data_IF_528998113886
#
_entry.id   IF_528998113886
#
_cell.length_a   1.000
_cell.length_b   1.000
_cell.length_c   1.000
_cell.angle_alpha   90.00
_cell.angle_beta   90.00
_cell.angle_gamma   90.00
#
_symmetry.space_group_name_H-M   'P 1'
#
loop_
_entity.id
_entity.type
_entity.pdbx_description
1 polymer ?
#
# COMPACT_ATOMS: atom_id res chain seq x y z
N UNK A 1 16.97 -1.56 -22.99
CA UNK A 1 16.58 -2.82 -22.66
C UNK A 1 14.80 -2.24 -22.04
N UNK A 2 14.05 -3.00 -22.29
CA UNK A 2 12.99 -3.06 -21.70
C UNK A 2 12.51 -4.11 -20.64
N UNK A 3 11.86 -3.40 -19.27
CA UNK A 3 11.58 -4.59 -18.47
C UNK A 3 10.07 -4.29 -17.92
N UNK A 4 9.76 -5.24 -17.74
CA UNK A 4 7.95 -4.84 -16.82
C UNK A 4 7.80 -5.27 -15.65
N UNK A 5 7.46 -4.88 -14.73
CA UNK A 5 7.37 -4.29 -13.18
C UNK A 5 5.62 -5.06 -12.62
N UNK A 6 5.56 -5.49 -11.76
CA UNK A 6 4.00 -5.28 -11.02
C UNK A 6 4.77 -4.53 -9.93
N UNK A 7 3.89 -3.74 -9.14
CA UNK A 7 3.87 -2.53 -7.86
C UNK A 7 2.79 -2.16 -7.10
N UNK A 8 2.20 -2.66 -6.28
CA UNK A 8 1.28 -1.91 -5.63
C UNK A 8 1.53 -0.44 -5.75
N UNK A 9 0.12 -0.01 -5.50
CA UNK A 9 -0.41 1.41 -5.98
C UNK A 9 -0.02 2.58 -4.92
N UNK A 10 0.34 1.93 -3.56
CA UNK A 10 1.17 2.68 -2.02
C UNK A 10 2.38 2.62 -2.34
N UNK A 11 3.22 2.05 -2.75
CA UNK A 11 4.73 1.68 -3.20
C UNK A 11 4.95 2.71 -4.66
N UNK A 12 4.11 2.35 -5.51
CA UNK A 12 4.52 3.37 -6.84
C UNK A 12 4.33 5.13 -6.69
N UNK A 13 2.88 5.11 -5.80
CA UNK A 13 2.81 6.78 -5.09
C UNK A 13 3.51 7.30 -4.49
N UNK A 14 4.51 6.37 -3.14
CA UNK A 14 5.25 7.12 -2.09
C UNK A 14 6.67 6.00 -2.68
N UNK A 15 7.43 5.40 -2.60
CA UNK A 15 8.94 5.14 -2.44
C UNK A 15 9.85 4.56 -3.90
N UNK A 16 8.85 4.24 -4.59
CA UNK A 16 9.54 3.21 -5.75
C UNK A 16 9.88 3.90 -6.82
N UNK A 17 9.11 5.43 -7.09
CA UNK A 17 9.46 6.52 -7.86
C UNK A 17 10.98 6.80 -8.18
N UNK A 18 11.73 6.10 -6.71
CA UNK A 18 13.26 6.43 -6.99
C UNK A 18 14.39 5.62 -7.79
N UNK A 19 13.37 4.22 -7.39
CA UNK A 19 14.47 3.31 -9.04
C UNK A 19 14.48 4.02 -10.27
N UNK A 20 13.50 4.72 -10.79
CA UNK A 20 13.53 5.53 -11.87
C UNK A 20 15.09 6.21 -12.48
N UNK A 21 15.72 7.18 -11.69
CA UNK A 21 16.62 7.94 -11.25
C UNK A 21 17.83 7.01 -11.20
N UNK A 22 17.69 5.60 -11.08
CA UNK A 22 18.83 4.61 -10.83
C UNK A 22 19.35 4.19 -11.96
N UNK A 23 17.86 3.68 -12.95
CA UNK A 23 18.08 3.03 -14.26
C UNK A 23 17.25 3.78 -15.70
N UNK A 24 18.66 4.98 -15.56
CA UNK A 24 18.05 5.93 -17.23
C UNK A 24 18.04 5.05 -18.23
N UNK A 25 19.03 4.07 -18.37
CA UNK A 25 19.18 3.19 -19.87
C UNK A 25 18.01 2.45 -19.80
N UNK A 26 17.11 2.18 -18.81
CA UNK A 26 16.40 1.21 -19.09
C UNK A 26 14.41 1.59 -19.41
N UNK A 27 14.29 1.25 -20.29
CA UNK A 27 12.53 1.58 -20.27
C UNK A 27 11.30 0.42 -19.49
N UNK A 28 10.39 1.17 -18.76
CA UNK A 28 9.53 0.54 -18.15
C UNK A 28 8.29 0.15 -18.28
N UNK A 29 8.23 -0.90 -17.80
CA UNK A 29 6.34 -1.30 -18.33
C UNK A 29 6.00 -1.55 -17.00
N UNK A 30 5.36 -0.66 -15.99
CA UNK A 30 5.14 -0.93 -14.71
C UNK A 30 3.46 -1.21 -14.96
N UNK A 31 2.95 -2.19 -14.41
CA UNK A 31 1.78 -2.46 -13.88
C UNK A 31 1.12 -2.41 -12.20
N UNK A 32 0.41 -1.34 -12.22
CA UNK A 32 -0.34 -1.45 -10.95
C UNK A 32 -1.02 -2.34 -10.67
N UNK A 33 -0.68 -3.38 -9.51
CA UNK A 33 -1.38 -4.75 -9.44
C UNK A 33 -1.77 -5.08 -7.84
N UNK A 34 -2.30 -5.63 -7.65
CA UNK A 34 -2.24 -6.39 -5.99
C UNK A 34 -1.51 -7.23 -5.96
N UNK A 35 -1.60 -8.23 -4.28
CA UNK A 35 -0.56 -9.13 -4.59
C UNK A 35 -0.99 -10.28 -5.15
N UNK A 36 -2.65 -10.82 -5.52
CA UNK A 36 -3.05 -11.59 -6.42
C UNK A 36 -2.74 -11.80 -8.15
N UNK A 37 -2.93 -10.53 -8.20
CA UNK A 37 -2.52 -10.81 -9.50
C UNK A 37 -0.80 -9.99 -9.99
N UNK A 38 -0.56 -9.41 -8.83
CA UNK A 38 1.20 -9.34 -9.41
C UNK A 38 1.69 -10.91 -9.31
N UNK A 39 1.13 -11.74 -8.34
CA UNK A 39 1.83 -13.13 -8.46
C UNK A 39 1.53 -14.03 -9.81
N UNK A 40 0.35 -13.56 -10.22
CA UNK A 40 0.25 -13.99 -11.63
C UNK A 40 0.64 -13.98 -12.54
N UNK A 41 1.41 -12.66 -12.80
CA UNK A 41 1.95 -12.07 -13.72
C UNK A 41 3.78 -12.47 -13.85
N UNK A 42 3.96 -13.02 -12.36
CA UNK A 42 5.22 -13.09 -12.30
C UNK A 42 5.27 -14.52 -12.54
N UNK A 43 4.37 -15.98 -12.41
CA UNK A 43 3.75 -17.12 -12.50
C UNK A 43 4.33 -17.24 -14.66
N UNK A 44 3.49 -16.42 -15.20
CA UNK A 44 3.01 -16.02 -16.61
C UNK A 44 4.15 -15.80 -17.31
N UNK A 45 5.31 -14.88 -16.79
CA UNK A 45 6.28 -14.48 -17.17
C UNK A 45 6.14 -13.33 -17.78
N UNK A 46 5.05 -12.56 -17.58
CA UNK A 46 4.72 -11.00 -18.04
C UNK A 46 5.79 -9.84 -17.18
N UNK A 47 5.66 -10.33 -15.83
CA UNK A 47 6.63 -9.29 -15.15
C UNK A 47 8.20 -9.83 -14.56
N UNK A 48 8.94 -9.35 -15.11
CA UNK A 48 10.28 -9.95 -14.26
C UNK A 48 10.73 -10.03 -12.45
N UNK A 49 9.57 -8.75 -12.22
CA UNK A 49 9.87 -8.66 -10.82
C UNK A 49 8.45 -8.03 -10.33
N UNK A 50 8.02 -7.81 -9.30
CA UNK A 50 7.21 -7.21 -8.57
C UNK A 50 7.36 -6.92 -6.86
N UNK A 51 6.87 -5.78 -6.67
CA UNK A 51 6.57 -5.50 -4.99
C UNK A 51 5.38 -5.99 -4.67
N UNK A 52 5.39 -6.50 -3.34
CA UNK A 52 3.98 -7.53 -3.19
C UNK A 52 4.02 -7.67 -1.68
N UNK A 53 2.95 -7.74 -1.10
CA UNK A 53 2.71 -7.83 0.08
C UNK A 53 2.62 -9.74 0.28
N UNK A 54 2.92 -10.18 -0.35
CA UNK A 54 3.30 -11.93 -0.71
C UNK A 54 4.54 -12.24 -0.33
N UNK A 55 4.52 -13.18 0.75
CA UNK A 55 5.98 -13.45 1.33
C UNK A 55 6.36 -14.86 1.01
N UNK A 56 5.08 -15.69 0.60
CA UNK A 56 5.51 -16.73 -0.31
C UNK A 56 5.97 -16.35 -1.69
N UNK A 57 6.98 -17.60 -2.15
CA UNK A 57 8.08 -17.04 -3.60
C UNK A 57 6.54 -17.58 -4.23
N UNK A 58 6.61 -17.08 -5.24
CA UNK A 58 5.75 -17.48 -6.93
C UNK A 58 7.14 -18.75 -7.19
N UNK A 59 7.00 -19.37 -7.55
CA UNK A 59 7.58 -20.98 -8.49
C UNK A 59 8.71 -19.94 -9.45
N UNK A 60 9.97 -20.33 -9.29
CA UNK A 60 10.82 -19.80 -10.12
C UNK A 60 11.32 -18.22 -9.78
N UNK A 61 10.70 -18.07 -9.22
CA UNK A 61 11.27 -16.50 -7.93
C UNK A 61 12.23 -16.72 -7.21
N UNK A 62 13.35 -15.51 -6.52
CA UNK A 62 13.30 -14.82 -5.63
C UNK A 62 12.85 -14.28 -4.70
N UNK A 63 12.60 -14.76 -3.78
CA UNK A 63 11.75 -13.42 -2.39
C UNK A 63 13.24 -12.45 -1.27
N UNK A 64 13.44 -11.01 -1.64
CA UNK A 64 13.54 -10.10 -0.76
C UNK A 64 12.64 -9.21 -0.10
N UNK A 65 12.42 -9.45 1.12
CA UNK A 65 12.00 -8.56 1.87
C UNK A 65 12.49 -6.87 2.17
N UNK A 66 11.79 -6.11 1.92
CA UNK A 66 12.20 -4.84 1.50
C UNK A 66 11.79 -3.53 2.76
N UNK A 67 10.94 -4.11 3.61
CA UNK A 67 10.84 -3.50 5.30
C UNK A 67 9.42 -3.46 5.11
N UNK A 68 8.68 -2.83 5.87
CA UNK A 68 7.26 -2.70 6.47
C UNK A 68 6.58 -0.62 6.03
N UNK A 69 5.37 -0.66 5.48
CA UNK A 69 4.93 0.50 5.60
C UNK A 69 3.60 0.37 6.02
N UNK A 70 3.67 1.10 6.69
CA UNK A 70 2.93 1.72 7.94
C UNK A 70 1.85 2.68 7.32
N UNK A 71 0.41 2.10 7.70
CA UNK A 71 -0.88 2.80 7.57
C UNK A 71 -1.16 3.80 8.69
N UNK A 72 -1.94 4.48 8.96
CA UNK A 72 -2.54 5.56 9.97
C UNK A 72 -3.67 5.78 9.45
N UNK A 73 -4.54 5.58 10.03
CA UNK A 73 -6.30 5.92 10.20
C UNK A 73 -6.08 7.49 9.78
N UNK A 74 -6.58 7.68 9.23
CA UNK A 74 -6.42 9.61 9.10
C UNK A 74 -8.06 10.41 8.74
N UNK A 75 -8.70 11.10 8.95
CA UNK A 75 -9.33 12.03 8.22
C UNK A 75 -9.36 13.63 8.78
N UNK A 76 -9.78 14.20 7.99
CA UNK A 76 -9.95 16.25 8.06
C UNK A 76 -10.32 15.97 9.78
N UNK A 77 -10.43 16.98 10.17
CA UNK A 77 -10.75 17.90 11.68
C UNK A 77 -12.17 17.59 11.41
N UNK A 78 -12.47 18.29 9.92
CA UNK A 78 -14.37 18.45 10.67
C UNK A 78 -14.88 17.14 9.89
N UNK A 79 -14.37 16.27 9.99
CA UNK A 79 -14.84 15.13 9.46
C UNK A 79 -14.66 14.34 10.51
N UNK A 80 -14.09 14.69 12.06
CA UNK A 80 -13.54 13.82 13.26
C UNK A 80 -15.16 14.69 14.09
N UNK A 81 -15.39 15.65 13.94
CA UNK A 81 -16.04 16.49 14.65
C UNK A 81 -17.59 16.40 14.61
N UNK A 82 -17.47 16.49 12.95
CA UNK A 82 -19.24 15.50 12.73
C UNK A 82 -19.47 13.72 12.58
N UNK A 83 -18.90 13.14 12.66
CA UNK A 83 -18.78 11.86 12.93
C UNK A 83 -18.02 10.76 13.93
N UNK A 84 -17.06 11.52 14.64
CA UNK A 84 -16.32 10.82 15.72
C UNK A 84 -16.60 11.48 16.67
N UNK A 85 -17.08 12.90 17.28
CA UNK A 85 -17.23 13.51 18.51
C UNK A 85 -16.63 13.31 19.62
N UNK A 86 -17.01 12.03 20.09
CA UNK A 86 -16.89 11.10 21.14
C UNK A 86 -15.32 10.01 20.71
N UNK A 87 -14.59 10.59 19.41
CA UNK A 87 -13.62 9.67 19.44
C UNK A 87 -14.16 8.55 18.72
N UNK A 88 -13.13 7.67 18.34
CA UNK A 88 -13.44 6.35 17.46
C UNK A 88 -13.94 5.37 18.34
N UNK A 89 -15.17 4.97 18.51
CA UNK A 89 -16.05 4.58 19.81
C UNK A 89 -16.70 3.41 18.75
N UNK A 90 -17.13 1.97 18.90
CA UNK A 90 -17.70 1.30 18.29
C UNK A 90 -18.65 1.81 17.37
N UNK A 91 -19.76 2.52 18.49
CA UNK A 91 -21.14 2.55 17.56
C UNK A 91 -20.61 3.79 16.53
N UNK A 92 -19.94 4.98 16.97
CA UNK A 92 -19.64 5.74 15.87
C UNK A 92 -18.98 4.75 14.67
N UNK A 93 -18.02 4.44 14.79
CA UNK A 93 -17.61 3.54 12.93
C UNK A 93 -18.80 3.15 13.02
N UNK A 94 -19.84 2.90 13.49
CA UNK A 94 -20.83 1.78 12.66
C UNK A 94 -21.68 2.92 11.29
N UNK A 95 -21.59 4.01 12.16
CA UNK A 95 -22.29 5.00 11.36
C UNK A 95 -21.38 5.69 10.32
N UNK A 96 -20.58 5.76 10.72
CA UNK A 96 -19.66 6.85 10.20
C UNK A 96 -19.04 6.44 8.87
N UNK A 97 -18.86 7.38 7.37
CA UNK A 97 -18.44 6.30 6.68
C UNK A 97 -16.80 6.11 6.39
N UNK A 98 -16.62 5.35 5.99
CA UNK A 98 -15.05 4.72 5.33
C UNK A 98 -14.67 4.74 4.22
N UNK A 99 -13.26 4.73 3.60
CA UNK A 99 -12.99 5.09 2.20
C UNK A 99 -11.90 3.81 2.01
N UNK A 100 -12.68 2.88 1.13
CA UNK A 100 -11.52 1.49 0.43
C UNK A 100 -11.02 1.82 -0.67
N UNK A 101 -10.02 1.12 -0.93
CA UNK A 101 -9.54 1.20 -2.72
C UNK A 101 -11.00 0.62 -3.59
N UNK A 102 -10.96 -0.67 -3.02
CA UNK A 102 -12.02 -1.15 -4.28
C UNK A 102 -12.31 -2.58 -2.55
N UNK A 103 -13.52 -3.39 -3.60
CA UNK A 103 -14.07 -4.43 -2.43
C UNK A 103 -12.63 -5.57 -1.76
N UNK A 104 -11.35 -5.56 -1.89
CA UNK A 104 -10.50 -6.60 -1.98
C UNK A 104 -9.60 -5.92 -1.11
N UNK A 105 -10.41 -4.37 -0.76
CA UNK A 105 -8.95 -3.84 0.28
C UNK A 105 -9.94 -4.28 1.61
N UNK A 106 -8.93 -4.75 2.30
CA UNK A 106 -8.98 -5.18 4.29
C UNK A 106 -8.06 -3.80 4.58
N UNK A 107 -7.67 -3.09 4.56
CA UNK A 107 -6.50 -2.57 5.39
C UNK A 107 -8.00 -1.87 6.60
N UNK A 108 -9.11 -1.24 6.26
CA UNK A 108 -10.11 -0.71 7.12
C UNK A 108 -10.52 -1.77 8.47
N UNK A 109 -10.56 -2.54 7.34
CA UNK A 109 -11.45 -3.82 7.99
C UNK A 109 -10.17 -4.29 9.46
N UNK A 110 -9.46 -4.80 9.00
CA UNK A 110 -8.21 -5.11 9.51
C UNK A 110 -7.94 -4.28 11.24
N UNK A 111 -8.21 -2.42 10.86
CA UNK A 111 -7.57 -1.80 11.38
C UNK A 111 -9.11 -1.81 12.87
N UNK A 112 -10.27 -1.94 12.26
CA UNK A 112 -11.77 -2.09 12.75
C UNK A 112 -11.92 -3.10 13.91
N UNK A 113 -10.97 -3.78 13.34
CA UNK A 113 -10.83 -5.68 13.90
C UNK A 113 -9.75 -5.80 14.99
N UNK A 114 -8.27 -4.65 14.91
CA UNK A 114 -7.61 -4.68 15.83
C UNK A 114 -7.94 -3.81 17.27
N UNK A 115 -8.41 -2.84 16.84
CA UNK A 115 -9.09 -2.10 17.98
C UNK A 115 -10.28 -2.42 18.47
N UNK A 116 -11.15 -2.99 18.24
CA UNK A 116 -12.68 -3.51 18.66
C UNK A 116 -12.75 -5.11 18.86
N UNK A 117 -11.43 -5.49 18.62
CA UNK A 117 -11.85 -7.17 18.33
C UNK A 117 -12.56 -7.87 17.98
N UNK A 118 -13.45 -7.23 17.26
CA UNK A 118 -14.99 -7.88 16.06
C UNK A 118 -14.57 -6.81 15.10
N UNK A 119 -15.90 -7.45 14.35
CA UNK A 119 -16.06 -6.60 12.58
C UNK A 119 -16.92 -5.87 13.07
N UNK A 120 -16.97 -4.85 12.30
CA UNK A 120 -18.24 -3.57 12.23
C UNK A 120 -18.55 -3.48 10.68
N UNK A 121 -19.65 -3.18 10.31
CA UNK A 121 -20.36 -2.79 9.13
C UNK A 121 -20.46 -1.72 9.45
N UNK A 122 -20.35 -0.56 8.35
CA UNK A 122 -20.11 0.55 8.16
C UNK A 122 -20.22 1.09 6.38
N UNK A 123 -20.75 2.34 6.58
CA UNK A 123 -20.66 2.75 4.97
C UNK A 123 -19.28 3.08 4.38
N UNK A 124 -19.38 2.51 3.16
CA UNK A 124 -18.05 2.38 2.89
C UNK A 124 -18.28 3.27 1.22
N UNK A 125 -17.60 4.28 0.44
CA UNK A 125 -16.83 4.60 -0.38
C UNK A 125 -16.01 3.86 -0.91
N UNK A 126 -15.90 3.25 -1.83
CA UNK A 126 -14.61 3.10 -3.07
C UNK A 126 -13.84 4.04 -3.75
N UNK A 127 -13.22 3.96 -3.71
CA UNK A 127 -12.00 5.22 -4.56
C UNK A 127 -10.63 4.68 -4.72
N UNK A 128 -10.79 4.28 -5.81
CA UNK A 128 -9.15 4.10 -6.16
C UNK A 128 -8.19 5.38 -6.29
N UNK A 129 -6.81 4.60 -6.52
CA UNK A 129 -5.70 5.63 -6.80
C UNK A 129 -5.21 6.45 -5.56
N UNK A 130 -3.93 6.69 -5.36
CA UNK A 130 -3.71 7.17 -4.02
C UNK A 130 -4.32 8.63 -4.21
N UNK A 131 -3.71 9.16 -5.02
CA UNK A 131 -4.17 10.62 -4.88
C UNK A 131 -6.11 10.65 -4.92
N UNK A 132 -7.09 9.95 -5.23
CA UNK A 132 -8.28 10.11 -5.15
C UNK A 132 -8.60 9.43 -3.91
N UNK A 133 -8.21 8.60 -3.31
CA UNK A 133 -8.05 8.12 -2.31
C UNK A 133 -7.72 9.11 -1.00
N UNK A 134 -6.54 10.21 -1.39
CA UNK A 134 -6.64 11.36 -0.70
C UNK A 134 -7.29 12.44 -0.53
N UNK A 135 -7.66 12.62 -2.25
CA UNK A 135 -8.91 13.53 -2.24
C UNK A 135 -10.14 13.32 -1.51
N UNK A 136 -10.73 11.94 -1.52
CA UNK A 136 -11.74 11.51 -0.78
C UNK A 136 -11.72 11.89 0.97
N UNK A 137 -10.54 11.63 1.18
CA UNK A 137 -10.29 12.49 2.53
C UNK A 137 -10.12 13.51 3.07
N UNK A 138 -9.87 14.44 1.98
CA UNK A 138 -9.97 15.63 2.46
C UNK A 138 -11.14 16.47 2.20
N UNK A 139 -11.34 15.94 0.84
CA UNK A 139 -13.31 16.57 0.78
C UNK A 139 -14.32 15.88 1.94
N UNK A 140 -13.11 15.03 3.12
CA UNK A 140 -14.70 14.65 4.37
C UNK A 140 -15.44 13.77 4.06
N UNK A 141 -15.38 13.18 2.78
CA UNK A 141 -16.08 11.76 2.43
C UNK A 141 -15.86 10.71 3.59
N UNK A 142 -15.35 10.62 4.00
CA UNK A 142 -14.85 9.69 4.97
C UNK A 142 -13.04 9.65 5.36
N UNK A 143 -13.27 8.93 6.92
CA UNK A 143 -11.59 7.78 7.27
C UNK A 143 -11.30 6.93 6.38
N UNK A 144 -9.87 6.89 6.43
CA UNK A 144 -9.32 5.47 5.75
C UNK A 144 -7.90 5.52 6.08
N UNK A 145 -7.27 4.15 5.86
CA UNK A 145 -6.07 3.84 5.88
C UNK A 145 -5.10 4.48 5.00
N UNK A 146 -3.88 5.49 5.52
CA UNK A 146 -2.96 5.85 4.39
C UNK A 146 -1.91 5.89 5.16
N UNK A 147 -1.17 5.62 3.86
CA UNK A 147 0.51 5.22 3.99
C UNK A 147 1.36 6.68 4.30
N UNK A 148 1.72 6.39 5.80
CA UNK A 148 2.62 7.72 6.48
C UNK A 148 3.75 8.56 5.58
N UNK A 149 3.75 8.16 4.56
CA UNK A 149 4.63 9.24 3.75
C UNK A 149 3.85 9.91 2.59
N UNK A 150 2.52 10.16 2.11
CA UNK A 150 1.68 10.30 1.86
C UNK A 150 1.25 11.78 2.89
N UNK A 151 1.20 11.21 4.49
CA UNK A 151 0.36 12.05 5.18
C UNK A 151 0.99 13.31 4.98
N UNK A 152 -0.22 14.63 4.81
CA UNK A 152 0.12 16.12 4.92
C UNK A 152 -0.42 16.74 6.63
N UNK A 153 -0.41 18.06 6.88
CA UNK A 153 -0.48 18.22 7.91
C UNK A 153 -2.12 18.59 8.03
N UNK A 154 -2.61 18.49 7.00
CA UNK A 154 -4.57 18.66 6.64
C UNK A 154 -5.61 17.62 7.23
N UNK A 155 -4.53 16.18 7.43
CA UNK A 155 -4.87 15.24 8.24
C UNK A 155 -4.49 15.33 9.65
N UNK A 156 -5.69 14.48 10.44
CA UNK A 156 -5.21 14.29 12.01
C UNK A 156 -5.74 12.38 11.90
N UNK A 157 -5.13 11.85 13.46
CA UNK A 157 -5.50 10.56 13.24
C UNK A 157 -6.46 10.13 14.13
N UNK A 158 -7.29 9.37 13.23
CA UNK A 158 -8.85 8.87 13.64
C UNK A 158 -8.74 8.25 15.00
N UNK A 159 -7.11 7.08 15.12
CA UNK A 159 -7.11 6.42 16.53
C UNK A 159 -5.56 6.48 16.74
N UNK A 160 -5.05 5.92 17.65
CA UNK A 160 -3.52 5.98 18.24
C UNK A 160 -3.20 4.54 17.38
N UNK A 161 -3.72 3.65 17.36
CA UNK A 161 -3.59 2.64 16.45
C UNK A 161 -3.01 2.32 14.44
N UNK A 162 -2.67 1.88 14.57
CA UNK A 162 -1.91 1.87 13.21
C UNK A 162 -1.81 0.01 11.90
N UNK A 163 -1.50 0.24 11.19
CA UNK A 163 -1.06 -1.22 10.27
C UNK A 163 0.29 -1.17 9.90
N UNK A 164 1.10 -2.20 10.57
CA UNK A 164 2.47 -2.73 9.78
C UNK A 164 1.86 -3.44 8.34
N UNK A 165 2.57 -2.92 7.05
CA UNK A 165 2.24 -4.07 6.01
C UNK A 165 3.64 -4.54 5.50
N UNK A 166 4.30 -5.35 6.01
CA UNK A 166 5.41 -5.88 5.39
C UNK A 166 5.53 -6.20 3.72
N UNK A 167 6.42 -5.86 3.02
CA UNK A 167 6.46 -5.60 1.58
C UNK A 167 7.71 -6.40 1.11
N UNK A 168 7.77 -7.42 0.09
CA UNK A 168 8.42 -8.22 -0.34
C UNK A 168 9.01 -7.42 -1.82
N UNK A 169 10.33 -8.12 -2.43
CA UNK A 169 10.63 -7.76 -3.86
C UNK A 169 10.40 -9.49 -4.65
N UNK A 170 9.57 -9.87 -5.57
CA UNK A 170 9.86 -10.60 -6.23
C UNK A 170 10.40 -10.68 -6.84
N UNK A 171 11.31 -11.82 -7.91
CA UNK A 171 12.10 -11.60 -8.83
C UNK A 171 12.40 -12.90 -9.89
N UNK A 172 12.34 -12.75 -11.15
CA UNK A 172 13.01 -14.34 -11.39
C UNK A 172 14.17 -14.92 -11.12
N UNK A 173 14.39 -16.11 -10.63
CA UNK A 173 15.76 -16.92 -10.52
C UNK A 173 16.44 -16.88 -11.76
N UNK A 174 16.66 -15.80 -11.92
CA UNK A 174 18.33 -15.92 -13.60
C UNK A 174 19.30 -15.13 -13.19
N UNK A 175 20.37 -15.79 -13.82
CA UNK A 175 21.72 -15.20 -13.94
C UNK A 175 21.31 -14.10 -14.82
N UNK A 176 21.30 -12.79 -14.57
CA UNK A 176 20.89 -11.69 -15.47
C UNK A 176 21.49 -10.32 -14.77
N UNK A 177 22.40 -9.91 -15.95
CA UNK A 177 22.74 -8.57 -14.94
C UNK A 177 21.90 -7.30 -14.73
N UNK A 178 20.70 -7.21 -15.72
CA UNK A 178 19.69 -6.42 -15.65
C UNK A 178 18.60 -6.96 -14.25
N UNK A 179 19.11 -7.93 -14.27
CA UNK A 179 17.38 -8.83 -12.68
C UNK A 179 18.58 -8.23 -11.55
N UNK A 180 19.95 -8.10 -11.78
CA UNK A 180 20.79 -7.49 -10.49
C UNK A 180 20.19 -6.62 -10.31
N UNK A 181 20.86 -5.25 -11.31
CA UNK A 181 20.53 -3.42 -11.29
C UNK A 181 19.20 -3.83 -10.80
N UNK A 182 18.26 -4.30 -10.96
CA UNK A 182 16.71 -3.40 -11.12
C UNK A 182 16.55 -4.25 -9.17
N UNK A 183 17.18 -5.39 -9.07
CA UNK A 183 17.12 -6.06 -7.33
C UNK A 183 17.43 -4.52 -6.75
N UNK A 184 19.06 -4.38 -6.90
CA UNK A 184 19.58 -3.59 -6.55
C UNK A 184 19.30 -2.21 -6.07
N UNK A 185 18.35 -1.93 -7.62
CA UNK A 185 17.64 -0.08 -7.55
C UNK A 185 16.04 -0.38 -6.82
N UNK A 186 15.93 -1.48 -6.30
CA UNK A 186 14.22 -1.48 -5.42
C UNK A 186 14.74 -1.86 -4.24
N UNK A 187 15.89 -2.41 -3.82
CA UNK A 187 16.64 -2.66 -2.91
C UNK A 187 16.94 -1.15 -1.93
N UNK A 188 17.16 -0.38 -2.39
CA UNK A 188 18.07 0.88 -2.63
C UNK A 188 16.52 1.85 -1.95
N UNK A 189 16.15 1.93 -3.03
CA UNK A 189 14.71 2.55 -3.38
C UNK A 189 13.96 2.54 -1.82
N UNK A 190 13.69 1.02 -1.68
CA UNK A 190 13.40 0.39 0.09
C UNK A 190 13.90 0.71 0.80
N UNK A 191 14.98 1.07 0.62
CA UNK A 191 15.94 1.84 2.52
C UNK A 191 15.11 2.66 3.49
N UNK A 192 14.24 3.33 3.06
CA UNK A 192 13.73 4.54 3.15
C UNK A 192 12.33 4.13 4.43
N UNK A 193 11.62 2.73 4.22
CA UNK A 193 10.89 1.66 4.73
C UNK A 193 11.40 1.44 6.16
N UNK A 194 10.27 1.11 7.01
CA UNK A 194 10.66 0.51 8.62
C UNK A 194 11.07 -0.89 8.17
N UNK A 195 12.08 -1.07 9.13
CA UNK A 195 12.51 -2.39 9.38
C UNK A 195 11.62 -3.37 10.28
N UNK A 196 11.54 -4.35 9.32
CA UNK A 196 10.52 -6.02 10.12
C UNK A 196 11.21 -6.24 11.35
N UNK A 197 10.73 -5.70 12.56
CA UNK A 197 11.10 -6.53 13.68
C UNK A 197 11.13 -7.99 13.82
#
# INVERSE_FOLDING_TARGET
PRIALAVNADSMATWFTDVFARLPDVLFDVRIEDQDHSARLLREGVVMGAVTTERTPVGGCRVQPLGVMRYLPVATTAYMERHLPDGFTLDAVADAPSLAWNRDDALQDQLVRKVFRRSVRRPVHYIPTAAGFGAGVHAGLGWGMYPTQLIDASFVPVSDEHLDVPLYWQCWKLDSTIVGRVTDAVQVAAAGLLRSR
#
